data_IF_058749891385
#
_entry.id   IF_058749891385
#
_cell.length_a   1.000
_cell.length_b   1.000
_cell.length_c   1.000
_cell.angle_alpha   90.00
_cell.angle_beta   90.00
_cell.angle_gamma   90.00
#
_symmetry.space_group_name_H-M   'P 1'
#
loop_
_entity.id
_entity.type
_entity.pdbx_description
1 polymer ?
#
# COMPACT_ATOMS: atom_id res chain seq x y z
N UNK A 1 27.66 10.59 15.92
CA UNK A 1 26.07 10.67 15.84
C UNK A 1 25.41 10.61 15.62
N UNK A 2 24.46 11.07 14.09
CA UNK A 2 23.49 11.95 13.47
C UNK A 2 22.44 12.45 14.39
N UNK A 3 22.05 13.31 14.41
CA UNK A 3 20.99 14.72 15.16
C UNK A 3 19.84 13.48 15.31
N UNK A 4 18.51 13.03 16.10
CA UNK A 4 17.94 12.62 15.35
C UNK A 4 16.59 13.50 14.27
N UNK A 5 16.10 13.32 13.23
CA UNK A 5 15.53 13.96 12.27
C UNK A 5 14.29 14.70 13.33
N UNK A 6 14.51 16.37 13.59
CA UNK A 6 13.27 16.67 14.30
C UNK A 6 11.65 16.52 13.64
N UNK A 7 11.82 15.75 12.27
CA UNK A 7 10.41 15.22 11.59
C UNK A 7 10.16 13.80 11.81
N UNK A 8 11.27 13.38 12.25
CA UNK A 8 10.73 11.93 12.61
C UNK A 8 9.75 11.45 13.05
N UNK A 9 8.75 11.19 12.77
CA UNK A 9 7.59 10.10 13.32
C UNK A 9 7.57 9.09 13.96
N UNK A 10 7.40 9.07 15.02
CA UNK A 10 7.96 7.32 15.52
C UNK A 10 6.86 6.21 15.17
N UNK A 11 5.58 6.95 14.82
CA UNK A 11 4.66 6.09 14.13
C UNK A 11 4.26 6.31 13.11
N UNK A 12 4.14 5.30 12.18
CA UNK A 12 4.36 5.23 10.47
C UNK A 12 2.66 5.79 10.48
N UNK A 13 2.86 6.66 9.54
CA UNK A 13 1.38 7.28 8.79
C UNK A 13 0.50 6.24 8.07
N UNK A 14 -0.83 5.78 8.51
CA UNK A 14 -1.75 4.95 7.82
C UNK A 14 -2.47 5.98 6.94
N UNK A 15 -2.67 6.12 5.27
CA UNK A 15 -3.16 6.22 4.59
C UNK A 15 -4.41 5.73 5.27
N UNK A 16 -5.17 7.30 4.60
CA UNK A 16 -6.68 7.44 4.83
C UNK A 16 -7.92 7.56 3.99
N UNK A 17 -7.18 7.40 2.71
CA UNK A 17 -7.70 7.75 1.37
C UNK A 17 -7.73 6.19 0.21
N UNK A 18 -8.61 6.01 -0.66
CA UNK A 18 -8.04 4.97 -1.66
C UNK A 18 -7.09 5.85 -2.60
N UNK A 19 -6.57 7.02 -3.03
CA UNK A 19 -5.55 8.12 -3.55
C UNK A 19 -4.24 7.52 -3.03
N UNK A 20 -4.42 7.73 -1.37
CA UNK A 20 -2.88 7.54 -0.79
C UNK A 20 -2.88 6.03 -0.62
N UNK A 21 -3.87 5.14 -0.68
CA UNK A 21 -3.42 4.10 -0.80
C UNK A 21 -2.49 3.56 -2.10
N UNK A 22 -3.12 3.96 -2.90
CA UNK A 22 -2.53 3.97 -4.68
C UNK A 22 -1.45 4.20 -4.82
N UNK A 23 -1.02 5.28 -4.30
CA UNK A 23 0.29 6.04 -4.12
C UNK A 23 1.39 4.92 -3.40
N UNK A 24 0.88 4.88 -2.36
CA UNK A 24 1.22 3.80 -1.56
C UNK A 24 1.90 2.52 -2.49
N UNK A 25 1.05 2.04 -2.98
CA UNK A 25 0.99 0.90 -3.73
C UNK A 25 1.89 1.15 -4.78
N UNK A 26 2.26 2.21 -5.77
CA UNK A 26 3.04 2.54 -6.51
C UNK A 26 4.72 2.89 -6.11
N UNK A 27 4.95 3.35 -4.88
CA UNK A 27 5.82 2.98 -3.87
C UNK A 27 6.46 2.08 -3.25
N UNK A 28 5.51 1.27 -2.96
CA UNK A 28 5.83 -0.05 -2.90
C UNK A 28 6.46 -0.73 -4.18
N UNK A 29 5.62 -0.97 -5.04
CA UNK A 29 6.52 -1.61 -6.68
C UNK A 29 8.02 -1.26 -6.81
N UNK A 30 8.06 0.27 -6.30
CA UNK A 30 9.33 1.11 -7.07
C UNK A 30 11.05 -0.01 -5.33
N UNK A 31 10.04 -0.13 -4.94
CA UNK A 31 11.61 -0.04 -3.36
C UNK A 31 11.12 -2.05 -3.30
N UNK A 32 9.99 -2.48 -4.12
CA UNK A 32 10.19 -3.92 -3.87
C UNK A 32 11.93 -4.56 -4.33
N UNK A 33 12.53 -5.85 -3.71
CA UNK A 33 11.25 -6.58 -2.63
C UNK A 33 11.89 -6.02 -1.16
N UNK A 34 12.87 -5.72 -0.91
CA UNK A 34 13.59 -5.33 -0.12
C UNK A 34 12.66 -3.88 1.10
N UNK A 35 11.91 -3.36 0.61
CA UNK A 35 11.13 -1.95 0.90
C UNK A 35 12.39 -0.92 1.48
N UNK A 36 13.59 -1.45 1.44
CA UNK A 36 14.70 -0.30 2.25
C UNK A 36 14.58 0.64 1.46
N UNK A 37 15.07 1.84 2.30
CA UNK A 37 15.38 3.48 1.88
C UNK A 37 16.44 3.69 2.03
N UNK A 38 17.47 3.49 0.73
CA UNK A 38 18.88 3.55 0.93
C UNK A 38 19.18 5.32 1.10
N UNK A 39 18.44 6.24 0.64
CA UNK A 39 18.46 7.55 1.18
C UNK A 39 18.48 8.01 2.48
N UNK A 40 17.60 7.06 3.38
CA UNK A 40 17.52 7.06 4.71
C UNK A 40 16.47 8.67 5.34
N UNK A 41 15.76 8.51 4.34
CA UNK A 41 14.37 9.71 4.78
C UNK A 41 13.74 9.13 5.29
N UNK A 42 13.35 7.52 5.19
CA UNK A 42 12.63 7.13 6.10
C UNK A 42 13.28 5.44 6.37
N UNK A 43 14.10 5.52 7.54
CA UNK A 43 14.89 4.16 8.07
C UNK A 43 14.22 3.32 8.58
N UNK A 44 13.35 3.11 8.92
CA UNK A 44 12.03 1.92 9.44
C UNK A 44 11.32 0.70 8.28
N UNK A 45 11.77 1.56 6.86
CA UNK A 45 10.94 1.22 5.40
C UNK A 45 11.60 -0.58 5.66
N UNK A 46 10.28 -1.53 5.96
CA UNK A 46 10.75 -2.84 5.21
C UNK A 46 9.79 -3.06 4.72
N UNK A 47 9.78 -4.67 4.63
CA UNK A 47 8.23 -5.92 4.53
C UNK A 47 7.73 -5.60 5.34
N UNK A 48 7.43 -5.83 6.53
CA UNK A 48 6.54 -5.93 7.04
C UNK A 48 6.17 -4.38 7.82
N UNK A 49 6.91 -3.54 7.75
CA UNK A 49 6.17 -2.14 8.17
C UNK A 49 5.61 -1.63 6.90
N UNK A 50 6.14 -1.60 6.01
CA UNK A 50 5.06 -1.48 4.55
C UNK A 50 4.34 -2.33 4.70
N UNK A 51 3.86 -3.53 4.58
CA UNK A 51 2.91 -4.62 4.66
C UNK A 51 1.86 -3.98 6.15
N UNK A 52 2.13 -3.64 7.28
CA UNK A 52 1.27 -3.28 8.51
C UNK A 52 1.32 -1.68 7.53
N UNK A 53 1.03 -0.89 7.32
CA UNK A 53 0.79 0.41 6.82
C UNK A 53 -0.01 0.24 5.63
N UNK A 54 -0.32 -0.70 4.40
CA UNK A 54 -1.03 -1.37 3.46
C UNK A 54 -1.89 -2.15 3.78
N UNK A 55 -2.13 -2.95 5.07
CA UNK A 55 -3.18 -3.31 5.34
C UNK A 55 -4.02 -2.76 6.19
N UNK A 56 -3.56 -1.80 7.05
CA UNK A 56 -4.04 -0.65 8.14
C UNK A 56 -4.75 -0.32 7.56
N UNK A 57 -3.83 0.82 6.08
CA UNK A 57 -4.87 1.71 5.49
C UNK A 57 -6.34 0.75 4.56
N UNK A 58 -6.09 -0.48 4.50
CA UNK A 58 -7.21 -1.03 3.81
C UNK A 58 -8.54 -0.99 4.66
N UNK A 59 -7.92 -1.54 5.88
CA UNK A 59 -9.14 -1.46 7.21
C UNK A 59 -9.65 -0.02 7.55
N UNK A 60 -8.79 1.29 7.26
CA UNK A 60 -9.50 2.46 7.06
C UNK A 60 -9.81 2.39 5.95
N UNK A 61 -10.42 2.05 4.81
CA UNK A 61 -11.13 2.47 3.97
C UNK A 61 -12.01 1.25 3.64
N UNK A 62 -12.14 0.35 4.50
CA UNK A 62 -13.45 -0.93 4.11
C UNK A 62 -14.71 -0.58 3.91
N UNK A 63 -15.33 0.03 4.59
CA UNK A 63 -16.36 0.84 3.90
C UNK A 63 -16.69 0.87 2.82
N UNK A 64 -15.52 2.07 2.13
CA UNK A 64 -15.83 2.33 0.23
C UNK A 64 -15.38 0.77 -0.32
N UNK A 65 -14.82 0.08 0.33
CA UNK A 65 -14.45 -0.98 -0.32
C UNK A 65 -15.10 -1.94 -1.33
N UNK A 66 -15.77 -2.12 0.31
CA UNK A 66 -16.81 -3.13 0.29
C UNK A 66 -16.19 -4.65 1.11
N UNK A 67 -16.93 -5.48 1.74
CA UNK A 67 -16.42 -6.93 2.43
C UNK A 67 -15.68 -7.62 1.14
N UNK A 68 -16.20 -7.98 0.05
CA UNK A 68 -15.73 -8.56 -0.63
C UNK A 68 -14.00 -8.08 -1.00
N UNK A 69 -13.97 -7.44 -1.62
CA UNK A 69 -13.11 -6.85 -2.38
C UNK A 69 -12.17 -6.12 -0.90
N UNK A 70 -12.48 -5.96 -0.01
CA UNK A 70 -11.47 -5.88 1.53
C UNK A 70 -10.32 -7.41 1.36
N UNK A 71 -11.49 -7.93 1.57
CA UNK A 71 -11.07 -9.94 1.83
C UNK A 71 -9.99 -10.10 0.77
N UNK A 72 -10.51 -9.86 -0.96
CA UNK A 72 -9.59 -9.78 -1.54
C UNK A 72 -8.07 -9.19 -1.35
N UNK A 73 -7.86 -7.97 -1.14
CA UNK A 73 -7.30 -7.01 -0.99
C UNK A 73 -6.12 -7.57 0.36
N UNK A 74 -6.48 -7.81 1.63
CA UNK A 74 -6.28 -8.68 2.59
C UNK A 74 -5.29 -9.83 1.99
N UNK A 75 -5.97 -10.85 1.22
CA UNK A 75 -4.96 -12.41 0.80
C UNK A 75 -3.87 -11.83 -0.08
N UNK A 76 -4.37 -11.16 -1.17
CA UNK A 76 -3.36 -10.67 -1.98
C UNK A 76 -2.09 -10.05 -1.42
N UNK A 77 -2.09 -8.97 -0.15
CA UNK A 77 -1.01 -8.54 0.45
C UNK A 77 -0.27 -10.09 1.32
N UNK A 78 -1.04 -10.47 2.01
CA UNK A 78 -0.55 -11.96 2.64
C UNK A 78 0.56 -12.48 1.60
N UNK A 79 -0.02 -12.83 0.61
CA UNK A 79 0.76 -13.57 -0.56
C UNK A 79 1.66 -13.03 -0.74
N UNK A 80 1.76 -11.20 -1.24
CA UNK A 80 2.53 -10.52 -2.03
C UNK A 80 3.77 -10.71 -0.79
N UNK A 81 3.85 -10.56 0.29
CA UNK A 81 4.57 -10.35 1.67
C UNK A 81 5.25 -11.34 1.66
N UNK A 82 4.81 -12.50 1.81
CA UNK A 82 5.31 -14.07 2.02
C UNK A 82 6.39 -13.96 0.52
N UNK A 83 5.51 -13.63 -0.44
CA UNK A 83 6.24 -13.60 -1.90
C UNK A 83 8.41 -12.74 -1.71
N UNK A 84 7.91 -11.54 -1.30
CA UNK A 84 9.25 -10.66 -1.27
C UNK A 84 9.67 -11.11 -0.08
N UNK A 85 9.36 -11.94 1.09
CA UNK A 85 10.14 -12.32 2.25
C UNK A 85 10.92 -13.64 1.84
N UNK A 86 10.46 -14.30 0.75
CA UNK A 86 11.15 -15.04 0.30
C UNK A 86 12.13 -14.85 -0.76
N UNK A 87 12.35 -13.31 -1.38
CA UNK A 87 13.02 -13.57 -2.26
C UNK A 87 13.42 -12.13 -2.06
N UNK A 88 14.52 -11.64 -0.97
CA UNK A 88 15.23 -10.69 -0.83
C UNK A 88 16.30 -10.08 -1.61
N UNK A 89 16.78 -11.03 -1.78
CA UNK A 89 18.15 -11.05 -2.86
C UNK A 89 17.85 -10.97 -4.49
N UNK A 90 16.21 -10.82 -4.87
CA UNK A 90 15.98 -10.87 -6.12
C UNK A 90 16.74 -11.81 -7.36
N UNK A 91 16.42 -13.23 -6.52
CA UNK A 91 17.19 -14.02 -7.30
C UNK A 91 16.53 -15.22 -8.02
N UNK A 92 15.09 -15.40 -7.12
CA UNK A 92 14.73 -16.79 -7.90
C UNK A 92 13.38 -16.39 -8.71
N UNK A 93 13.10 -15.14 -8.96
CA UNK A 93 11.70 -14.19 -9.43
C UNK A 93 10.68 -14.22 -8.66
N UNK A 94 10.64 -14.58 -7.70
CA UNK A 94 9.33 -14.08 -6.62
C UNK A 94 8.79 -12.68 -6.52
N UNK A 95 10.23 -11.97 -6.33
CA UNK A 95 10.10 -10.48 -6.21
C UNK A 95 9.06 -9.62 -7.47
N UNK A 96 9.28 -10.93 -8.83
CA UNK A 96 7.90 -10.59 -10.25
C UNK A 96 6.71 -10.77 -9.73
N UNK A 97 6.67 -11.97 -9.11
CA UNK A 97 4.87 -12.63 -8.84
C UNK A 97 4.63 -11.77 -7.74
N UNK A 98 5.50 -11.02 -6.27
CA UNK A 98 5.19 -10.07 -5.60
C UNK A 98 4.65 -8.74 -6.45
N UNK A 99 5.42 -8.40 -7.11
CA UNK A 99 4.77 -6.99 -8.23
C UNK A 99 3.90 -7.17 -8.75
N UNK A 100 3.55 -8.21 -9.10
CA UNK A 100 2.55 -8.35 -9.79
C UNK A 100 1.31 -8.49 -9.24
N UNK A 101 1.50 -8.69 -7.88
CA UNK A 101 0.13 -8.78 -7.19
C UNK A 101 -0.08 -7.27 -6.68
N UNK A 102 0.75 -6.87 -6.34
CA UNK A 102 1.06 -5.58 -5.73
C UNK A 102 0.18 -4.68 -7.16
N UNK A 103 0.13 -4.91 -8.60
CA UNK A 103 -0.63 -4.48 -9.55
C UNK A 103 -1.52 -4.74 -9.52
N UNK A 104 -2.09 -6.07 -9.09
CA UNK A 104 -3.55 -6.48 -8.97
C UNK A 104 -4.28 -5.93 -8.03
N UNK A 105 -3.43 -5.34 -6.60
CA UNK A 105 -3.81 -4.59 -5.51
C UNK A 105 -5.02 -3.12 -6.22
N UNK A 106 -3.87 -2.89 -7.14
CA UNK A 106 -3.44 -0.91 -7.90
C UNK A 106 -4.91 -1.68 -8.61
N UNK A 107 -5.15 -2.46 -9.30
CA UNK A 107 -6.42 -2.83 -10.59
C UNK A 107 -7.24 -2.61 -9.74
N UNK A 108 -7.70 -3.16 -8.36
CA UNK A 108 -8.48 -3.32 -7.65
C UNK A 108 -8.96 -1.78 -7.23
N UNK A 109 -8.19 -1.15 -6.42
CA UNK A 109 -8.61 0.11 -6.23
C UNK A 109 -9.17 1.21 -7.27
N UNK A 110 -8.39 1.20 -8.48
CA UNK A 110 -8.50 1.45 -9.26
C UNK A 110 -10.16 1.63 -9.84
N UNK A 111 -10.51 0.79 -10.02
CA UNK A 111 -11.63 0.24 -9.91
C UNK A 111 -13.07 0.42 -9.13
N UNK A 112 -13.02 0.73 -8.00
CA UNK A 112 -13.21 1.34 -6.71
C UNK A 112 -13.66 2.59 -6.97
N UNK A 113 -12.26 3.50 -6.90
CA UNK A 113 -12.53 4.85 -7.04
C UNK A 113 -13.20 5.00 -8.54
N UNK A 114 -12.95 4.39 -9.42
CA UNK A 114 -13.62 4.67 -10.92
C UNK A 114 -15.35 4.40 -10.43
N UNK A 115 -15.79 3.38 -9.96
CA UNK A 115 -17.00 2.77 -9.79
C UNK A 115 -17.52 3.96 -8.97
N UNK A 116 -16.98 4.85 -7.64
CA UNK A 116 -17.28 5.93 -7.21
C UNK A 116 -17.67 7.23 -7.73
N UNK A 117 -16.59 7.26 -8.48
CA UNK A 117 -16.76 8.72 -9.06
C UNK A 117 -18.20 8.47 -10.49
N UNK A 118 -18.29 7.18 -11.16
CA UNK A 118 -19.41 7.00 -11.77
C UNK A 118 -20.82 7.33 -11.22
N UNK A 119 -20.44 6.92 -9.62
CA UNK A 119 -21.71 6.96 -8.75
C UNK A 119 -22.37 8.30 -8.00
N UNK A 120 -21.31 9.11 -8.58
CA UNK A 120 -21.19 10.42 -7.53
C UNK A 120 -20.94 10.87 -6.17
N UNK A 121 -20.50 9.57 -5.70
CA UNK A 121 -20.63 9.53 -4.18
C UNK A 121 -19.18 10.66 -3.51
N UNK A 122 -19.49 11.42 -2.85
CA UNK A 122 -18.50 12.33 -2.38
C UNK A 122 -17.66 11.84 -1.37
N UNK A 123 -16.36 12.22 -1.29
CA UNK A 123 -15.50 11.83 -0.41
C UNK A 123 -15.68 12.73 0.90
N UNK A 124 -15.10 12.87 1.49
CA UNK A 124 -15.10 13.61 2.92
C UNK A 124 -14.91 15.39 2.74
N UNK A 125 -14.70 16.16 1.51
CA UNK A 125 -14.72 17.06 1.56
C UNK A 125 -15.69 17.59 0.90
N UNK A 126 -16.93 17.09 -0.05
CA UNK A 126 -18.55 16.86 -0.60
C UNK A 126 -17.47 16.41 -2.04
N UNK A 127 -16.30 16.58 -2.22
CA UNK A 127 -15.92 16.41 -3.49
C UNK A 127 -15.99 14.83 -4.92
N UNK A 128 -16.75 14.73 -5.31
CA UNK A 128 -16.51 13.80 -6.34
C UNK A 128 -15.09 13.41 -7.43
N UNK A 129 -14.36 12.86 -5.98
CA UNK A 129 -12.21 12.27 -6.67
C UNK A 129 -12.60 10.91 -6.81
N UNK A 130 -13.12 10.31 -6.07
CA UNK A 130 -13.12 8.40 -6.21
C UNK A 130 -12.74 8.16 -4.91
N UNK A 131 -12.50 8.92 -3.97
CA UNK A 131 -12.26 8.72 -2.32
C UNK A 131 -13.53 8.96 -1.78
#
# INVERSE_FOLDING_TARGET
MSRPNPYFNPKPYIPCSLSEIYDLLGSMILFAPTFVDSLGDFPDRKIDSEFHTLTSGFEVVRKKLGEERYASLMDLAVRAQELFAADQDDANGKTDQGRALLFEMEDVLKDVRNQRVRQKLPDHEGEVTGD
#
